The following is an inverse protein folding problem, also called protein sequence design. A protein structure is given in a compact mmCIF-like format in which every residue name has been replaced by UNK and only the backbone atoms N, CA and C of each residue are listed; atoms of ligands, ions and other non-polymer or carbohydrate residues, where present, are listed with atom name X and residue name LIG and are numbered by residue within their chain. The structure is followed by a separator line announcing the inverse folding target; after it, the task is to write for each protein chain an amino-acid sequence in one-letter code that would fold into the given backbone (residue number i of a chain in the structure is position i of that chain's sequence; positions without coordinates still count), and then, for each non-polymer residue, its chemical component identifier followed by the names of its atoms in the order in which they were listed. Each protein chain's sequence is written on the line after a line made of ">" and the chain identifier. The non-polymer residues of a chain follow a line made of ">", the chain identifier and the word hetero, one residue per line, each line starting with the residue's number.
data_IF_927074763097
#
_entry.id   IF_927074763097
#
_cell.length_a   1.000
_cell.length_b   1.000
_cell.length_c   1.000
_cell.angle_alpha   90.00
_cell.angle_beta   90.00
_cell.angle_gamma   90.00
#
_symmetry.space_group_name_H-M   'P 1'
#
loop_
_entity.id
_entity.type
_entity.pdbx_description
1 polymer ?
#
# COMPACT_ATOMS: atom_id res chain seq x y z
N UNK A 1 -10.01 -7.95 -8.04
CA UNK A 1 -8.67 -6.96 -7.88
C UNK A 1 -7.61 -7.75 -8.26
N UNK A 2 -6.89 -7.76 -9.13
CA UNK A 2 -5.62 -8.20 -9.21
C UNK A 2 -4.50 -6.99 -9.80
N UNK A 3 -3.73 -6.78 -8.78
CA UNK A 3 -2.68 -5.40 -8.44
C UNK A 3 -1.97 -5.28 -10.08
N UNK A 4 -1.54 -5.88 -10.91
CA UNK A 4 -1.01 -6.06 -12.27
C UNK A 4 -1.67 -6.77 -13.02
N UNK A 5 -2.69 -7.03 -13.08
CA UNK A 5 -3.78 -8.61 -14.11
C UNK A 5 -2.99 -8.21 -15.27
N UNK A 6 -2.82 -7.74 -16.10
CA UNK A 6 -2.49 -7.70 -17.44
C UNK A 6 -1.01 -7.02 -17.65
N UNK A 7 0.16 -7.31 -16.97
CA UNK A 7 0.95 -6.52 -16.63
C UNK A 7 1.92 -8.17 -17.15
N UNK A 8 3.08 -8.09 -18.11
CA UNK A 8 4.57 -9.20 -17.54
C UNK A 8 5.06 -8.75 -16.52
N UNK A 9 6.35 -9.33 -16.24
CA UNK A 9 6.75 -9.25 -14.47
C UNK A 9 7.86 -8.63 -15.07
N UNK A 10 8.72 -8.22 -16.48
CA UNK A 10 9.65 -7.43 -16.20
C UNK A 10 9.28 -5.46 -16.47
N UNK A 11 7.47 -5.87 -17.28
CA UNK A 11 7.30 -4.46 -16.86
C UNK A 11 7.02 -3.88 -16.06
N UNK A 12 6.10 -5.06 -15.02
CA UNK A 12 6.10 -4.68 -13.46
C UNK A 12 7.63 -4.42 -12.91
N UNK A 13 8.48 -5.01 -12.90
CA UNK A 13 9.60 -4.74 -12.65
C UNK A 13 10.03 -3.51 -12.96
N UNK A 14 10.63 -2.83 -14.23
CA UNK A 14 10.46 -1.90 -14.96
C UNK A 14 9.52 -0.23 -14.26
N UNK A 15 8.55 -0.67 -13.90
CA UNK A 15 7.61 0.43 -13.45
C UNK A 15 7.58 0.57 -11.82
N UNK A 16 8.05 -0.35 -11.16
CA UNK A 16 8.36 -0.56 -9.56
C UNK A 16 9.58 0.25 -9.12
N UNK A 17 10.73 0.00 -10.23
CA UNK A 17 12.40 0.62 -10.19
C UNK A 17 11.82 2.15 -10.49
N UNK A 18 11.10 2.53 -11.39
CA UNK A 18 10.76 3.70 -11.50
C UNK A 18 9.75 4.62 -10.33
N UNK A 19 9.47 3.99 -9.46
CA UNK A 19 8.62 4.03 -8.00
C UNK A 19 7.66 4.30 -9.05
N UNK A 20 6.36 3.36 -9.61
CA UNK A 20 5.12 3.54 -9.84
C UNK A 20 4.35 2.32 -8.76
N UNK A 21 3.23 2.91 -8.23
CA UNK A 21 2.57 2.52 -7.45
C UNK A 21 1.04 2.55 -8.44
N UNK A 22 0.28 1.05 -7.90
CA UNK A 22 -1.30 1.01 -8.45
C UNK A 22 -1.96 2.21 -7.92
N UNK A 23 -3.29 2.62 -8.58
CA UNK A 23 -3.88 3.78 -8.17
C UNK A 23 -4.18 3.42 -7.03
N UNK A 24 -5.20 4.40 -5.93
CA UNK A 24 -5.58 3.85 -4.76
C UNK A 24 -7.47 3.50 -5.06
N UNK A 25 -7.72 1.73 -4.85
CA UNK A 25 -8.78 1.67 -5.35
C UNK A 25 -9.93 2.77 -4.43
N UNK A 26 -11.35 2.63 -5.17
CA UNK A 26 -12.64 3.73 -5.09
C UNK A 26 -12.90 2.68 -3.37
N UNK A 27 -13.09 1.76 -3.57
CA UNK A 27 -13.85 1.27 -2.22
C UNK A 27 -12.38 1.53 -1.31
N UNK A 28 -11.59 1.95 -1.27
CA UNK A 28 -10.56 1.86 -0.33
C UNK A 28 -10.20 3.17 0.81
N UNK A 29 -10.40 3.22 2.20
CA UNK A 29 -10.51 4.46 2.60
C UNK A 29 -8.38 5.05 2.23
N UNK A 30 -8.27 6.39 2.47
CA UNK A 30 -7.78 7.16 2.04
C UNK A 30 -6.41 6.98 3.14
N UNK A 31 -6.82 6.53 4.62
CA UNK A 31 -5.41 6.02 5.27
C UNK A 31 -5.25 4.78 5.18
N UNK A 32 -5.34 3.97 4.89
CA UNK A 32 -5.17 2.94 4.64
C UNK A 32 -4.90 3.14 3.62
N UNK A 33 -4.85 3.67 2.39
CA UNK A 33 -3.99 3.59 1.17
C UNK A 33 -2.73 4.45 1.67
N UNK A 34 -2.52 5.39 2.18
CA UNK A 34 -1.63 5.93 2.86
C UNK A 34 -0.72 4.94 3.59
N UNK A 35 -1.32 4.14 4.07
CA UNK A 35 -0.24 2.88 5.19
C UNK A 35 -0.11 1.94 3.40
N UNK A 36 -0.90 1.44 2.65
CA UNK A 36 -0.08 0.68 1.46
C UNK A 36 0.87 1.67 0.90
N UNK A 37 1.03 2.80 1.03
CA UNK A 37 2.25 3.57 0.39
C UNK A 37 3.27 3.55 0.91
N UNK A 38 3.40 4.11 2.26
CA UNK A 38 4.27 3.61 3.19
C UNK A 38 4.73 2.50 3.30
N UNK A 39 4.38 1.45 3.09
CA UNK A 39 4.93 -0.07 3.35
C UNK A 39 5.50 -0.27 2.03
N UNK A 40 4.91 -0.04 0.79
CA UNK A 40 5.48 -0.19 -0.58
C UNK A 40 6.69 1.01 -1.36
N UNK A 41 7.04 1.68 -0.52
CA UNK A 41 8.05 2.78 -0.81
C UNK A 41 9.09 2.16 -1.56
N UNK A 42 9.15 2.84 -2.35
CA UNK A 42 10.51 2.59 -3.74
C UNK A 42 11.91 2.52 -2.47
N UNK A 43 12.27 3.12 -2.11
CA UNK A 43 13.55 3.83 -0.93
C UNK A 43 13.12 2.67 0.04
N UNK A 44 13.68 1.51 0.41
CA UNK A 44 13.07 0.38 1.71
C UNK A 44 13.78 1.04 3.12
N UNK A 45 14.36 2.14 3.19
CA UNK A 45 15.10 2.91 4.20
C UNK A 45 13.78 3.78 4.85
N UNK A 46 12.95 3.90 3.68
CA UNK A 46 11.75 4.91 4.06
C UNK A 46 10.45 4.43 3.79
N UNK A 47 10.01 3.07 4.24
CA UNK A 47 9.30 2.13 4.66
C UNK A 47 9.41 2.04 5.90
N UNK A 48 7.97 1.65 6.21
CA UNK A 48 7.58 1.84 7.34
C UNK A 48 7.17 0.79 8.45
N UNK A 49 8.11 0.54 9.70
CA UNK A 49 8.20 -0.66 10.16
C UNK A 49 7.16 -1.49 10.35
N UNK A 50 7.00 -3.04 10.49
CA UNK A 50 6.31 -4.09 10.47
C UNK A 50 5.37 -3.67 11.71
N UNK A 51 6.11 -3.36 12.57
CA UNK A 51 5.66 -3.12 13.96
C UNK A 51 4.73 -1.66 14.03
N UNK A 52 4.76 -0.88 13.37
CA UNK A 52 4.26 0.67 13.39
C UNK A 52 2.81 0.37 12.56
N UNK A 53 2.90 -0.42 11.40
CA UNK A 53 2.23 -0.82 10.60
C UNK A 53 1.11 -1.61 11.31
N UNK A 54 1.27 -3.02 12.22
CA UNK A 54 0.26 -3.34 13.16
C UNK A 54 -0.20 -2.57 13.96
N UNK A 55 0.05 -1.65 14.87
CA UNK A 55 -0.41 -0.22 15.25
C UNK A 55 -1.21 0.52 14.47
N UNK A 56 -0.84 0.81 13.50
CA UNK A 56 -1.94 1.56 12.36
C UNK A 56 -2.94 0.55 12.34
N UNK A 57 -3.04 -0.63 11.74
CA UNK A 57 -4.02 -1.56 11.35
C UNK A 57 -5.08 -1.66 12.43
N UNK A 58 -4.71 -2.03 13.56
CA UNK A 58 -5.49 -2.02 15.06
C UNK A 58 -6.11 -0.65 14.99
N UNK A 59 -5.32 0.50 15.29
CA UNK A 59 -6.09 1.90 15.28
C UNK A 59 -6.87 2.31 14.39
N UNK A 60 -6.56 1.93 12.99
CA UNK A 60 -7.61 1.97 11.77
C UNK A 60 -8.90 1.15 11.82
N UNK A 61 -8.61 -0.62 12.77
CA UNK A 61 -9.83 -1.16 12.45
C UNK A 61 -10.82 -0.74 13.77
N UNK A 62 -10.10 0.19 14.76
CA UNK A 62 -11.06 0.38 15.91
C UNK A 62 -12.24 1.56 15.41
N UNK A 63 -11.86 2.14 13.93
CA UNK A 63 -12.59 3.34 13.54
C UNK A 63 -13.62 2.95 12.66
N UNK A 64 -13.14 1.58 11.91
CA UNK A 64 -14.08 0.78 11.38
C UNK A 64 -15.43 0.06 11.93
N UNK A 65 -14.77 -0.91 13.04
CA UNK A 65 -15.81 -1.10 14.35
C UNK A 65 -16.63 -0.44 15.28
N UNK A 66 -17.08 1.10 15.15
CA UNK A 66 -17.45 2.30 15.53
C UNK A 66 -18.58 2.53 14.83
N UNK A 67 -18.73 2.24 13.39
CA UNK A 67 -19.74 2.80 12.47
C UNK A 67 -20.90 1.64 12.12
#
# INVERSE_FOLDING_TARGET
>A
MHTFAYLDDDVVRESLKAGEIPEKPDEMNDELWKLVVAMTDADPTKRIGLNQVVDKLKSGALLIATK
#
